data_IF_045328062783
#
_entry.id   IF_045328062783
#
_cell.length_a   1.000
_cell.length_b   1.000
_cell.length_c   1.000
_cell.angle_alpha   90.00
_cell.angle_beta   90.00
_cell.angle_gamma   90.00
#
_symmetry.space_group_name_H-M   'P 1'
#
loop_
_entity.id
_entity.type
_entity.pdbx_description
1 polymer ?
#
# COMPACT_ATOMS: atom_id res chain seq x y z
N UNK A 1 -20.09 -11.73 -2.75
CA UNK A 1 -20.65 -12.91 -2.83
C UNK A 1 -22.23 -12.90 -3.53
N UNK A 2 -22.13 -13.70 -4.91
CA UNK A 2 -23.34 -13.51 -5.42
C UNK A 2 -24.37 -14.87 -5.06
N UNK A 3 -25.72 -13.78 -4.48
CA UNK A 3 -26.93 -15.14 -3.49
C UNK A 3 -27.88 -14.94 -4.48
N UNK A 4 -28.11 -16.04 -5.39
CA UNK A 4 -29.17 -16.21 -6.54
C UNK A 4 -30.05 -17.53 -5.81
N UNK A 5 -31.43 -16.49 -5.24
CA UNK A 5 -32.23 -17.31 -4.72
C UNK A 5 -33.75 -17.37 -6.10
N UNK A 6 -33.25 -18.61 -5.95
CA UNK A 6 -34.68 -19.34 -7.09
C UNK A 6 -35.86 -19.95 -5.67
N UNK A 7 -37.19 -19.79 -6.14
CA UNK A 7 -38.22 -20.22 -5.46
C UNK A 7 -38.55 -21.74 -4.97
N UNK A 8 -37.45 -22.51 -4.99
CA UNK A 8 -37.55 -23.54 -4.27
C UNK A 8 -36.18 -23.99 -3.88
N UNK A 9 -35.04 -23.74 -4.50
CA UNK A 9 -33.60 -24.20 -3.71
C UNK A 9 -32.75 -22.79 -3.59
N UNK A 10 -32.22 -22.54 -2.73
CA UNK A 10 -31.07 -21.90 -2.54
C UNK A 10 -29.63 -21.82 -2.89
N UNK A 11 -29.31 -21.87 -4.07
CA UNK A 11 -28.09 -22.31 -4.55
C UNK A 11 -27.33 -20.92 -4.56
N UNK A 12 -26.52 -21.24 -2.66
CA UNK A 12 -25.51 -20.07 -2.77
C UNK A 12 -24.30 -20.44 -3.62
N UNK A 13 -24.04 -19.68 -5.09
CA UNK A 13 -22.83 -19.38 -5.51
C UNK A 13 -21.70 -18.68 -4.28
N UNK A 14 -21.18 -19.19 -3.95
CA UNK A 14 -19.71 -18.69 -3.30
C UNK A 14 -18.96 -18.51 -4.66
N UNK A 15 -18.81 -17.39 -5.16
CA UNK A 15 -17.67 -16.86 -5.82
C UNK A 15 -16.57 -16.90 -5.12
N UNK A 16 -15.43 -17.50 -5.19
CA UNK A 16 -14.65 -17.31 -4.44
C UNK A 16 -14.00 -15.93 -5.33
N UNK A 17 -14.11 -14.99 -4.60
CA UNK A 17 -13.58 -13.67 -4.26
C UNK A 17 -11.67 -13.73 -4.55
N UNK A 18 -11.20 -13.93 -6.07
CA UNK A 18 -9.65 -14.21 -5.78
C UNK A 18 -9.16 -12.99 -5.40
N UNK A 19 -9.55 -12.07 -5.53
CA UNK A 19 -9.42 -10.64 -4.77
C UNK A 19 -8.90 -10.82 -3.35
N UNK A 20 -10.00 -10.99 -2.58
CA UNK A 20 -10.54 -11.29 -1.64
C UNK A 20 -9.54 -12.37 -1.10
N UNK A 21 -8.96 -13.43 -1.17
CA UNK A 21 -7.92 -14.16 -0.84
C UNK A 21 -6.56 -13.67 -0.66
N UNK A 22 -6.46 -13.30 -1.74
CA UNK A 22 -4.68 -12.30 -2.45
C UNK A 22 -4.40 -11.17 -0.60
N UNK A 23 -5.27 -10.61 -0.86
CA UNK A 23 -5.53 -9.91 0.57
C UNK A 23 -5.44 -10.07 1.68
N UNK A 24 -5.84 -11.58 2.13
CA UNK A 24 -6.08 -12.24 3.22
C UNK A 24 -4.35 -13.02 3.30
N UNK A 25 -4.01 -13.16 1.99
CA UNK A 25 -3.10 -13.95 2.37
C UNK A 25 -1.95 -12.50 2.34
N UNK A 26 -1.69 -11.75 1.66
CA UNK A 26 -0.60 -10.37 2.50
C UNK A 26 -1.34 -10.20 3.64
N UNK A 27 -2.31 -9.87 4.24
CA UNK A 27 -2.83 -9.72 5.66
C UNK A 27 -1.77 -10.27 6.42
N UNK A 28 -1.95 -12.34 6.57
CA UNK A 28 -1.58 -13.54 7.04
C UNK A 28 0.04 -13.02 7.21
N UNK A 29 0.44 -12.76 6.25
CA UNK A 29 1.89 -12.52 5.83
C UNK A 29 2.40 -11.46 6.54
N UNK A 30 1.74 -10.36 6.37
CA UNK A 30 2.18 -9.46 7.38
C UNK A 30 2.05 -9.29 9.00
N UNK A 31 1.29 -9.58 9.44
CA UNK A 31 0.26 -10.18 10.34
C UNK A 31 1.69 -11.44 10.88
N UNK A 32 2.28 -12.13 10.76
CA UNK A 32 3.29 -12.86 11.38
C UNK A 32 4.54 -12.22 11.31
N UNK A 33 5.05 -11.05 9.98
CA UNK A 33 5.85 -10.57 10.07
C UNK A 33 6.15 -9.16 10.97
N UNK A 34 5.18 -9.06 11.42
CA UNK A 34 5.07 -7.29 12.80
C UNK A 34 6.21 -7.45 13.33
N UNK A 35 6.31 -7.98 14.37
CA UNK A 35 7.22 -8.01 15.29
C UNK A 35 8.66 -8.18 15.23
N UNK A 36 9.33 -8.59 14.04
CA UNK A 36 10.72 -8.10 13.67
C UNK A 36 10.55 -7.07 12.16
N UNK A 37 9.45 -6.81 11.48
CA UNK A 37 9.63 -6.85 10.34
C UNK A 37 10.92 -5.45 10.30
N UNK A 38 10.94 -4.59 11.31
CA UNK A 38 11.60 -3.21 11.15
C UNK A 38 13.41 -3.73 11.02
N UNK A 39 13.75 -4.91 11.59
CA UNK A 39 15.28 -5.83 11.74
C UNK A 39 15.63 -6.39 10.78
N UNK A 40 14.34 -7.42 10.45
CA UNK A 40 14.32 -8.59 9.81
C UNK A 40 14.65 -8.45 7.69
N UNK A 41 15.31 -9.65 7.40
CA UNK A 41 15.30 -9.06 5.80
C UNK A 41 14.32 -8.93 4.97
N UNK A 42 13.09 -9.39 5.14
CA UNK A 42 12.11 -9.16 4.64
C UNK A 42 11.27 -7.83 4.18
N UNK A 43 11.60 -6.96 5.84
CA UNK A 43 12.20 -5.39 5.55
C UNK A 43 12.49 -4.26 5.46
N UNK A 44 13.89 -5.62 5.26
CA UNK A 44 15.49 -4.41 4.40
C UNK A 44 15.02 -3.58 3.10
N UNK A 45 14.16 -4.45 2.05
CA UNK A 45 14.12 -3.73 1.02
C UNK A 45 13.47 -2.31 1.60
N UNK A 46 12.38 -2.22 2.36
CA UNK A 46 11.26 -1.21 1.95
C UNK A 46 12.36 -0.06 2.91
N UNK A 47 13.03 -0.04 3.76
CA UNK A 47 13.83 0.71 4.19
C UNK A 47 14.91 1.08 3.57
N UNK A 48 15.36 0.37 2.73
CA UNK A 48 16.50 1.64 1.66
C UNK A 48 15.26 2.08 0.67
N UNK A 49 14.26 2.13 0.67
CA UNK A 49 12.99 3.13 -0.28
C UNK A 49 12.99 4.38 0.92
N UNK A 50 13.34 4.23 2.10
CA UNK A 50 12.92 5.35 2.33
C UNK A 50 13.60 6.74 2.52
N UNK A 51 14.48 6.36 2.27
CA UNK A 51 15.95 8.06 1.93
C UNK A 51 15.36 8.54 0.67
N UNK A 52 15.90 7.75 -0.62
CA UNK A 52 14.90 8.46 -1.77
C UNK A 52 13.82 8.98 -1.73
N UNK A 53 12.50 8.46 -1.08
CA UNK A 53 11.14 8.84 -0.17
C UNK A 53 11.68 10.08 -0.17
N UNK A 54 11.92 10.25 1.24
CA UNK A 54 12.42 11.45 2.01
C UNK A 54 12.79 12.70 1.14
N UNK A 55 13.85 12.26 0.28
CA UNK A 55 14.78 13.14 -0.64
C UNK A 55 13.26 13.77 -1.95
N UNK A 56 12.37 12.99 -2.14
CA UNK A 56 11.64 13.11 -3.19
C UNK A 56 10.46 14.05 -1.92
N UNK A 57 10.57 14.35 -1.08
CA UNK A 57 9.07 15.16 -0.02
C UNK A 57 9.68 16.21 0.03
N UNK A 58 11.15 16.38 0.21
CA UNK A 58 11.58 17.70 0.61
C UNK A 58 11.35 18.90 0.02
N UNK A 59 11.52 19.83 0.73
CA UNK A 59 11.04 21.33 -0.29
C UNK A 59 9.92 21.42 -0.60
N UNK A 60 9.24 20.65 -0.41
CA UNK A 60 7.41 20.63 -0.75
C UNK A 60 7.08 21.43 0.51
N UNK A 61 6.03 22.11 0.41
CA UNK A 61 4.89 22.32 1.12
C UNK A 61 4.07 21.41 1.66
N UNK A 62 4.13 20.38 2.48
CA UNK A 62 3.20 19.52 2.44
C UNK A 62 2.59 19.78 4.10
N UNK A 63 1.11 19.91 4.25
CA UNK A 63 0.47 19.86 5.30
C UNK A 63 0.25 18.42 5.76
N UNK A 64 -0.94 17.90 4.53
CA UNK A 64 -1.12 16.56 4.84
C UNK A 64 -0.43 14.99 4.35
N UNK A 65 0.12 14.00 4.70
CA UNK A 65 0.57 13.17 4.16
C UNK A 65 -0.37 11.88 4.64
N UNK A 66 -0.26 11.34 3.08
CA UNK A 66 -0.84 9.41 3.65
C UNK A 66 0.53 8.37 3.36
N UNK A 67 0.83 7.15 4.03
CA UNK A 67 1.53 6.48 3.68
C UNK A 67 0.26 4.84 3.66
N UNK A 68 0.32 4.63 2.83
CA UNK A 68 -0.14 3.88 1.72
C UNK A 68 0.42 2.25 1.78
N UNK A 69 -0.51 1.80 2.58
CA UNK A 69 0.22 0.32 3.61
C UNK A 69 1.57 1.07 4.23
N UNK A 70 1.11 1.28 5.42
CA UNK A 70 2.51 1.90 6.40
C UNK A 70 3.18 0.84 7.38
N UNK A 71 3.06 -0.17 7.14
CA UNK A 71 3.33 -0.93 7.69
C UNK A 71 3.10 -1.15 8.82
N UNK A 72 4.47 -0.98 9.83
CA UNK A 72 4.44 -0.85 11.19
C UNK A 72 5.03 0.78 11.75
N UNK A 73 4.38 1.51 10.78
CA UNK A 73 4.70 2.99 10.60
C UNK A 73 5.97 3.96 10.39
N UNK A 74 7.12 3.30 9.98
CA UNK A 74 8.71 3.39 10.04
C UNK A 74 9.18 4.77 9.63
N UNK A 75 8.65 4.57 8.15
CA UNK A 75 8.85 5.51 7.36
C UNK A 75 7.98 7.15 7.47
N UNK A 76 6.78 6.94 8.53
CA UNK A 76 5.69 7.91 8.86
C UNK A 76 6.93 8.59 10.48
N UNK A 77 7.45 7.94 11.00
CA UNK A 77 8.15 8.20 11.70
C UNK A 77 9.37 8.72 11.49
N UNK A 78 10.34 8.53 10.44
CA UNK A 78 11.27 9.12 9.97
C UNK A 78 10.63 10.50 9.33
N UNK A 79 9.54 10.64 9.14
CA UNK A 79 8.64 11.57 7.98
C UNK A 79 8.51 12.76 9.25
N UNK A 80 8.07 12.37 10.15
CA UNK A 80 7.67 13.24 11.58
C UNK A 80 9.00 13.76 12.33
N UNK A 81 9.97 12.84 12.36
CA UNK A 81 11.47 13.31 12.94
C UNK A 81 11.92 14.54 12.02
N UNK A 82 12.15 14.28 11.16
CA UNK A 82 12.46 15.14 10.01
C UNK A 82 11.45 16.99 9.60
N UNK A 83 10.46 16.73 10.52
CA UNK A 83 9.43 17.70 10.19
C UNK A 83 8.85 18.02 8.85
N UNK A 84 8.62 17.01 7.64
CA UNK A 84 8.58 16.73 6.77
C UNK A 84 7.00 17.49 6.24
N UNK A 85 5.87 16.97 7.28
CA UNK A 85 4.45 16.88 7.27
C UNK A 85 3.95 17.47 8.68
N UNK A 86 2.94 17.87 8.50
CA UNK A 86 2.03 18.42 9.74
C UNK A 86 1.24 17.34 10.37
N UNK A 87 0.53 16.69 9.54
CA UNK A 87 -0.49 15.80 9.57
C UNK A 87 -0.08 14.23 8.77
N UNK A 88 0.21 13.38 9.57
CA UNK A 88 0.57 12.13 9.30
C UNK A 88 -0.41 11.57 9.20
N UNK A 89 -0.74 10.58 7.90
CA UNK A 89 -2.00 9.34 8.11
C UNK A 89 -1.32 8.02 7.92
N UNK A 90 -1.42 7.11 8.19
CA UNK A 90 -1.22 5.57 7.74
C UNK A 90 -2.62 4.47 7.44
N UNK A 91 -2.46 3.88 6.24
CA UNK A 91 -3.70 3.12 6.32
C UNK A 91 -2.66 1.38 5.88
N UNK A 92 -2.80 0.28 6.65
CA UNK A 92 -2.73 -0.55 6.70
C UNK A 92 -3.43 -1.91 6.09
N UNK A 93 -4.13 -2.84 6.33
CA UNK A 93 -4.70 -3.79 5.93
C UNK A 93 -4.44 -5.17 6.94
N UNK A 94 -2.75 -5.19 7.90
CA UNK A 94 -2.33 -6.19 8.78
C UNK A 94 -2.99 -4.81 10.34
N UNK A 95 -3.68 -5.73 11.30
CA UNK A 95 -3.70 -5.13 12.24
C UNK A 95 -2.36 -5.07 12.85
N UNK A 96 -1.44 -6.00 13.03
CA UNK A 96 -0.69 -6.51 13.53
C UNK A 96 0.33 -5.47 13.41
N UNK A 97 0.71 -4.77 12.50
CA UNK A 97 1.65 -3.96 11.51
C UNK A 97 0.94 -2.66 12.61
N UNK A 98 -0.04 -2.27 12.22
CA UNK A 98 -0.75 -0.95 13.22
C UNK A 98 -0.48 -1.18 14.81
N UNK A 99 -0.47 -2.44 14.90
CA UNK A 99 -0.37 -1.91 16.94
C UNK A 99 1.03 -1.62 17.08
N UNK A 100 1.71 -2.10 16.14
CA UNK A 100 3.69 -1.96 16.04
C UNK A 100 3.53 -0.20 15.56
N UNK A 101 3.15 0.48 14.97
CA UNK A 101 2.77 1.67 14.87
C UNK A 101 2.16 2.52 15.29
N UNK A 102 0.79 2.19 15.92
CA UNK A 102 0.34 3.06 17.15
C UNK A 102 1.59 2.93 18.20
N UNK A 103 2.41 1.82 18.66
CA UNK A 103 3.43 2.06 19.59
C UNK A 103 4.86 2.96 19.18
N UNK A 104 4.72 3.14 17.80
CA UNK A 104 5.81 3.78 17.55
C UNK A 104 5.31 5.26 17.07
N UNK A 105 4.09 5.49 17.24
CA UNK A 105 3.60 7.03 16.71
C UNK A 105 2.83 7.36 17.62
N UNK A 106 1.79 6.77 18.42
CA UNK A 106 1.29 7.12 19.43
C UNK A 106 0.27 8.39 18.76
N UNK A 107 0.32 9.61 19.24
CA UNK A 107 -0.90 10.42 18.82
C UNK A 107 -0.04 11.51 18.07
N UNK A 108 0.86 11.14 17.50
CA UNK A 108 1.61 11.87 16.38
C UNK A 108 0.94 11.34 14.49
N UNK A 109 0.22 10.74 14.46
CA UNK A 109 -0.58 9.98 13.20
C UNK A 109 -1.59 9.04 13.59
N UNK A 110 -2.70 9.88 12.05
CA UNK A 110 -3.65 8.84 12.39
C UNK A 110 -3.81 7.60 11.29
N UNK A 111 -3.78 6.39 12.13
CA UNK A 111 -3.41 5.08 12.03
C UNK A 111 -5.06 4.47 11.69
N UNK A 112 -5.33 3.93 10.51
CA UNK A 112 -6.99 3.45 10.01
C UNK A 112 -6.29 1.79 9.45
N UNK A 113 -6.83 1.23 9.71
CA UNK A 113 -7.02 -0.40 9.72
C UNK A 113 -8.31 -0.18 8.41
N UNK A 114 -7.28 -0.50 7.19
CA UNK A 114 -8.21 -0.43 5.92
C UNK A 114 -7.94 -1.06 4.69
N UNK A 115 -8.07 -0.96 3.60
CA UNK A 115 -7.98 -1.62 2.32
C UNK A 115 -7.48 -0.01 1.22
N UNK A 116 -6.35 -0.45 0.69
CA UNK A 116 -5.99 0.83 -0.08
C UNK A 116 -6.45 1.13 -1.67
N UNK A 117 -7.31 -0.12 -1.52
CA UNK A 117 -8.59 0.18 -2.91
C UNK A 117 -9.63 0.59 -2.31
N UNK A 118 -10.02 0.81 -1.12
CA UNK A 118 -11.26 2.13 -0.95
C UNK A 118 -10.88 2.60 0.41
N UNK A 119 -10.49 3.98 0.28
CA UNK A 119 -9.74 4.80 1.02
C UNK A 119 -10.69 5.40 2.08
N UNK A 120 -10.79 5.70 3.28
CA UNK A 120 -12.17 6.33 4.18
C UNK A 120 -11.76 7.45 4.04
N UNK A 121 -11.03 8.66 2.74
CA UNK A 121 -11.32 10.04 2.88
C UNK A 121 -11.74 10.31 2.10
N UNK A 122 -12.10 11.59 2.50
CA UNK A 122 -12.46 12.75 1.47
C UNK A 122 -11.31 13.18 0.48
N UNK A 123 -12.57 13.17 -0.99
CA UNK A 123 -11.55 13.70 -2.21
C UNK A 123 -10.28 15.17 -1.56
N UNK A 124 -9.41 15.24 -2.19
CA UNK A 124 -8.14 16.00 -2.46
C UNK A 124 -7.92 15.90 -0.98
N UNK A 125 -7.67 15.45 0.47
CA UNK A 125 -7.50 15.11 1.82
C UNK A 125 -6.08 15.66 1.99
N UNK A 126 -4.96 14.99 0.74
CA UNK A 126 -3.40 14.83 0.97
C UNK A 126 -2.54 15.75 -0.21
N UNK A 127 -1.67 16.20 0.88
CA UNK A 127 -0.25 16.92 -0.40
C UNK A 127 0.20 16.29 -0.79
N UNK A 128 0.67 15.24 0.01
CA UNK A 128 1.61 14.15 -0.30
C UNK A 128 0.80 12.27 -0.33
N UNK A 129 1.00 11.99 -1.23
CA UNK A 129 0.59 10.29 -0.67
C UNK A 129 1.80 9.40 -0.88
N UNK A 130 2.21 8.11 -0.42
CA UNK A 130 3.66 7.59 -0.39
C UNK A 130 3.15 5.98 -0.49
N UNK A 131 3.59 5.34 -1.19
CA UNK A 131 3.34 3.94 -0.95
C UNK A 131 4.98 2.74 -1.17
N UNK A 132 5.18 2.64 -0.71
CA UNK A 132 6.50 2.18 0.08
C UNK A 132 6.45 0.70 0.27
N UNK A 133 7.53 0.21 -1.04
CA UNK A 133 7.41 -1.28 -1.00
C UNK A 133 5.53 -2.21 -0.81
N UNK A 134 4.90 -1.71 -1.27
CA UNK A 134 3.34 -2.52 -0.94
C UNK A 134 2.77 -2.33 -2.37
N UNK A 135 2.87 -1.45 -3.34
CA UNK A 135 2.37 -1.57 -4.35
C UNK A 135 2.10 -2.44 -5.36
N UNK A 136 3.08 -3.63 -4.94
CA UNK A 136 3.55 -5.05 -5.88
C UNK A 136 2.43 -6.02 -4.68
N UNK A 137 1.80 -5.64 -4.13
CA UNK A 137 0.64 -6.41 -3.18
C UNK A 137 -0.43 -5.92 -3.58
N UNK A 138 -0.91 -4.95 -4.19
CA UNK A 138 -2.28 -4.97 -5.11
C UNK A 138 -3.48 -5.22 -5.68
N UNK A 139 -3.77 -6.25 -5.77
CA UNK A 139 -4.57 -7.18 -7.30
C UNK A 139 -5.46 -6.17 -7.41
N UNK A 140 -5.79 -5.27 -7.37
CA UNK A 140 -6.48 -3.99 -8.11
C UNK A 140 -6.05 -3.31 -7.97
N UNK A 141 -4.75 -2.85 -9.01
CA UNK A 141 -4.13 -1.28 -9.00
C UNK A 141 -4.57 -0.55 -9.53
N UNK A 142 -5.87 -0.73 -10.66
CA UNK A 142 -5.98 0.37 -11.19
C UNK A 142 -6.99 1.04 -10.65
N UNK A 143 -7.35 0.97 -9.17
CA UNK A 143 -8.71 0.79 -8.32
C UNK A 143 -7.96 1.84 -7.37
N UNK A 144 -7.00 1.41 -7.00
CA UNK A 144 -5.86 1.81 -5.79
C UNK A 144 -5.40 3.22 -6.27
N UNK A 145 -5.13 3.66 -7.59
CA UNK A 145 -4.68 4.47 -8.45
C UNK A 145 -5.72 5.53 -8.25
N UNK A 146 -6.72 5.03 -9.05
CA UNK A 146 -8.03 6.11 -8.65
C UNK A 146 -8.44 6.80 -7.34
N UNK A 147 -8.38 5.87 -6.71
CA UNK A 147 -8.13 6.15 -5.16
C UNK A 147 -7.24 7.02 -4.62
N UNK A 148 -6.38 6.85 -5.26
CA UNK A 148 -4.68 7.71 -4.49
C UNK A 148 -5.10 9.32 -5.50
N UNK A 149 -5.90 9.10 -6.54
CA UNK A 149 -5.99 10.39 -7.84
C UNK A 149 -7.11 11.18 -7.03
N UNK A 150 -8.27 10.49 -6.55
CA UNK A 150 -9.18 11.22 -5.42
C UNK A 150 -8.89 11.72 -4.44
N UNK A 151 -8.25 11.01 -3.66
CA UNK A 151 -7.99 11.83 -1.99
C UNK A 151 -6.74 12.86 -2.33
N UNK A 152 -5.98 12.56 -3.56
CA UNK A 152 -4.59 13.64 -3.54
C UNK A 152 -5.06 15.00 -3.87
N UNK A 153 -4.72 15.84 -3.39
CA UNK A 153 -5.05 17.81 -3.66
C UNK A 153 -4.39 17.99 -5.21
N UNK A 154 -5.02 18.98 -6.03
CA UNK A 154 -4.89 19.46 -7.00
C UNK A 154 -2.89 20.15 -6.52
N UNK A 155 -2.41 19.50 -7.64
CA UNK A 155 -0.77 19.63 -7.52
C UNK A 155 -0.14 18.84 -6.06
N UNK A 156 -0.72 17.89 -5.67
CA UNK A 156 -0.49 17.26 -4.64
C UNK A 156 0.52 16.21 -5.69
N UNK A 157 1.62 15.28 -4.86
CA UNK A 157 2.36 14.21 -4.98
C UNK A 157 2.15 12.67 -4.51
N UNK A 158 2.07 11.87 -6.24
CA UNK A 158 2.51 10.47 -5.71
C UNK A 158 3.38 10.00 -5.67
N UNK A 159 3.95 9.39 -4.48
CA UNK A 159 5.02 8.70 -4.71
C UNK A 159 4.93 7.26 -4.40
N UNK A 160 5.43 6.36 -5.60
CA UNK A 160 6.23 5.03 -5.31
C UNK A 160 7.41 4.46 -5.20
N UNK A 161 7.48 4.15 -4.22
CA UNK A 161 9.32 3.39 -4.30
C UNK A 161 8.73 1.69 -3.80
N UNK A 162 8.98 0.60 -4.80
CA UNK A 162 8.56 -0.28 -4.99
C UNK A 162 9.90 -1.30 -5.54
N UNK A 163 9.84 -2.56 -5.08
CA UNK A 163 10.51 -3.62 -5.49
C UNK A 163 11.30 -3.09 -7.04
N UNK A 164 11.86 -3.56 -7.56
CA UNK A 164 12.48 -3.79 -9.29
C UNK A 164 13.25 -4.77 -9.43
N UNK A 165 13.36 -5.68 -10.71
CA UNK A 165 14.25 -6.85 -11.39
C UNK A 165 14.45 -6.77 -12.75
N UNK A 166 15.38 -6.50 -13.02
CA UNK A 166 15.82 -6.87 -14.38
C UNK A 166 14.51 -7.55 -15.25
N UNK A 167 14.40 -7.29 -16.41
CA UNK A 167 13.30 -8.13 -17.36
C UNK A 167 13.23 -9.93 -16.74
N UNK A 168 14.24 -10.58 -17.21
CA UNK A 168 14.59 -12.06 -17.19
C UNK A 168 14.53 -12.38 -15.32
N UNK A 169 14.79 -11.86 -15.05
CA UNK A 169 14.51 -11.70 -13.42
C UNK A 169 12.91 -11.74 -12.86
N UNK A 170 12.72 -10.89 -12.93
CA UNK A 170 10.93 -9.95 -13.21
C UNK A 170 9.80 -10.92 -13.45
N UNK A 171 10.36 -11.77 -14.48
CA UNK A 171 9.00 -12.27 -15.49
C UNK A 171 9.37 -13.76 -14.64
N UNK A 172 10.44 -14.78 -14.32
CA UNK A 172 10.53 -15.45 -13.79
C UNK A 172 9.99 -15.32 -12.19
N UNK A 173 10.16 -14.12 -11.50
CA UNK A 173 9.39 -14.04 -10.29
C UNK A 173 8.02 -13.68 -10.26
N UNK A 174 7.42 -13.08 -11.02
CA UNK A 174 6.28 -12.86 -11.41
C UNK A 174 5.40 -14.19 -11.47
N UNK A 175 5.93 -14.90 -12.26
CA UNK A 175 5.42 -16.26 -12.61
C UNK A 175 5.42 -17.37 -10.97
N UNK A 176 6.40 -17.14 -10.57
CA UNK A 176 6.28 -17.76 -8.85
C UNK A 176 5.19 -17.23 -7.91
N UNK A 177 5.46 -15.34 -8.30
CA UNK A 177 4.06 -15.00 -7.18
C UNK A 177 3.22 -15.12 -7.11
N UNK A 178 2.26 -15.79 -8.58
CA UNK A 178 0.56 -16.35 -9.18
C UNK A 178 0.88 -17.64 -8.02
N UNK A 179 1.64 -18.22 -7.66
CA UNK A 179 1.65 -19.25 -7.02
C UNK A 179 2.19 -19.70 -5.52
N UNK A 180 2.45 -18.45 -5.08
CA UNK A 180 3.27 -18.62 -3.76
C UNK A 180 1.81 -18.28 -3.27
N UNK A 181 1.87 -17.78 -1.76
CA UNK A 181 1.44 -17.63 -0.31
C UNK A 181 1.30 -16.22 0.60
N UNK A 182 2.45 -15.81 -0.30
CA UNK A 182 2.75 -14.34 0.36
C UNK A 182 2.12 -13.35 0.17
N UNK A 183 1.25 -13.55 -1.15
CA UNK A 183 0.25 -12.33 -1.30
C UNK A 183 0.68 -11.51 -2.23
N UNK A 184 2.11 -11.09 -2.73
CA UNK A 184 2.35 -10.59 -3.47
C UNK A 184 1.82 -10.94 -5.36
N UNK A 185 1.45 -10.21 -6.00
CA UNK A 185 0.57 -10.27 -7.06
C UNK A 185 1.78 -9.96 -8.21
N UNK A 186 2.37 -8.54 -8.09
CA UNK A 186 3.46 -8.44 -9.43
C UNK A 186 4.05 -7.35 -9.55
N UNK A 187 5.42 -7.88 -9.66
CA UNK A 187 6.79 -6.62 -9.66
C UNK A 187 6.43 -5.67 -11.24
N UNK A 188 6.37 -4.80 -11.15
CA UNK A 188 6.07 -3.76 -12.20
C UNK A 188 7.59 -3.45 -12.88
N UNK A 189 7.37 -3.34 -14.26
CA UNK A 189 8.71 -2.65 -14.66
C UNK A 189 7.89 -0.47 -14.99
N UNK A 190 9.42 0.08 -14.54
CA UNK A 190 8.69 1.45 -14.99
C UNK A 190 7.80 1.80 -16.52
N UNK A 191 8.00 1.18 -17.35
CA UNK A 191 7.48 1.26 -18.47
C UNK A 191 5.66 0.85 -18.08
N UNK A 192 5.72 -0.40 -17.51
CA UNK A 192 4.09 -0.41 -17.11
C UNK A 192 3.45 0.28 -15.98
N UNK A 193 4.04 1.08 -15.10
CA UNK A 193 4.21 1.54 -13.82
C UNK A 193 3.83 3.21 -14.11
N UNK A 194 4.34 3.53 -15.54
CA UNK A 194 4.19 4.85 -15.88
C UNK A 194 3.18 4.92 -16.67
N UNK A 195 2.64 3.82 -17.94
CA UNK A 195 1.49 3.34 -18.16
C UNK A 195 0.54 3.19 -17.34
N UNK A 196 0.06 2.81 -16.32
CA UNK A 196 -1.15 2.63 -15.28
C UNK A 196 -1.36 3.97 -14.94
N UNK A 197 -0.47 4.63 -14.38
CA UNK A 197 -0.30 5.93 -13.63
C UNK A 197 -0.42 7.57 -14.65
N UNK A 198 -0.73 7.12 -15.89
CA UNK A 198 -0.92 7.96 -16.86
C UNK A 198 -1.60 8.04 -17.23
N UNK A 199 -2.84 7.39 -16.67
CA UNK A 199 -4.54 7.65 -17.13
C UNK A 199 -4.77 8.72 -15.82
N UNK A 200 -4.31 9.05 -14.66
CA UNK A 200 -5.31 9.99 -13.59
C UNK A 200 -4.14 10.67 -13.23
N UNK A 201 -3.00 10.57 -13.64
CA UNK A 201 -2.13 11.83 -13.22
C UNK A 201 -1.07 12.44 -14.29
N UNK A 202 -1.06 13.52 -14.34
CA UNK A 202 -0.60 14.29 -15.35
C UNK A 202 0.72 14.95 -15.24
#
# INVERSE_FOLDING_TARGET
SLTIVHSRDIILVKGVDYMNITKQKSQKTFDKQAADYDTNIQGEHARKLYKPIIENLKNKNIHSILDLGCGTGALLKEIKELNIAEQLFGIDISPNMLEIAENKLGNDATLILGDSERLPFEDSSFDAIVCNDSFHHYPQPDIVEKEVSRCLKQNGVFIIGDCWQPIGARQIMNYYMKHSNSGDVKIYSKKEMLLLLSKDFH
#
